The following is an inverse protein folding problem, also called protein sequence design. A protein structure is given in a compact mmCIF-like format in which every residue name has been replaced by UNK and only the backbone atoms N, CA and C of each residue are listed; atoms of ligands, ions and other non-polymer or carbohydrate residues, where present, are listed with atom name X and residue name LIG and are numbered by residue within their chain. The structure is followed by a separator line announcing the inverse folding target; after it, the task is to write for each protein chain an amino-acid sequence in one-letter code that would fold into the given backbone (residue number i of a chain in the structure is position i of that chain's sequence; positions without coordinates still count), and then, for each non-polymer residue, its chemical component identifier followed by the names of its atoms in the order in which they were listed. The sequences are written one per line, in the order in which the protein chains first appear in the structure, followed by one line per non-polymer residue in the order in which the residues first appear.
data_IF_553522708672
#
_entry.id   IF_553522708672
#
_cell.length_a   1.000
_cell.length_b   1.000
_cell.length_c   1.000
_cell.angle_alpha   90.00
_cell.angle_beta   90.00
_cell.angle_gamma   90.00
#
_symmetry.space_group_name_H-M   'P 1'
#
loop_
_entity.id
_entity.type
_entity.pdbx_description
1 polymer ?
#
# COMPACT_ATOMS: atom_id res chain seq x y z
N UNK A 1 -43.01 38.91 -7.97
CA UNK A 1 -41.87 38.13 -7.95
C UNK A 1 -41.12 37.33 -7.45
N UNK A 2 -42.14 35.75 -7.63
CA UNK A 2 -41.62 34.64 -7.33
C UNK A 2 -41.02 33.87 -8.29
N UNK A 3 -41.73 34.45 -9.63
CA UNK A 3 -41.64 34.05 -10.79
C UNK A 3 -40.09 34.05 -11.52
N UNK A 4 -39.50 34.99 -11.11
CA UNK A 4 -38.26 35.44 -11.43
C UNK A 4 -37.32 34.94 -10.97
N UNK A 5 -37.57 34.84 -9.66
CA UNK A 5 -36.74 33.86 -8.81
C UNK A 5 -36.53 32.32 -9.05
N UNK A 6 -37.57 31.89 -9.63
CA UNK A 6 -37.82 30.32 -10.10
C UNK A 6 -37.24 30.23 -11.43
N UNK A 7 -37.11 31.39 -12.38
CA UNK A 7 -36.61 31.47 -13.64
C UNK A 7 -35.02 31.47 -13.63
N UNK A 8 -34.38 32.66 -12.78
CA UNK A 8 -33.25 32.91 -12.47
C UNK A 8 -32.19 31.54 -11.40
N UNK A 9 -33.11 30.60 -11.10
CA UNK A 9 -32.75 29.14 -10.51
C UNK A 9 -32.39 28.21 -11.41
N UNK A 10 -33.50 28.04 -12.32
CA UNK A 10 -32.69 27.58 -13.01
C UNK A 10 -32.24 27.37 -14.14
N UNK A 11 -31.68 28.80 -14.83
CA UNK A 11 -30.54 29.10 -15.16
C UNK A 11 -29.28 28.88 -14.87
N UNK A 12 -29.12 28.17 -13.79
CA UNK A 12 -27.76 28.05 -12.82
C UNK A 12 -27.58 26.99 -13.37
N UNK A 13 -25.97 26.21 -13.67
CA UNK A 13 -25.78 25.13 -14.03
C UNK A 13 -26.10 23.74 -12.44
N UNK A 14 -26.14 22.84 -12.45
CA UNK A 14 -26.60 21.92 -11.04
C UNK A 14 -24.90 20.96 -11.42
N UNK A 15 -25.25 20.05 -10.29
CA UNK A 15 -24.20 18.91 -10.26
C UNK A 15 -24.73 18.30 -11.19
N UNK A 16 -23.68 17.41 -11.66
CA UNK A 16 -24.04 16.70 -13.10
C UNK A 16 -23.26 15.00 -12.67
N UNK A 17 -24.01 14.34 -13.63
CA UNK A 17 -23.71 12.83 -13.56
C UNK A 17 -22.91 12.75 -14.85
N UNK A 18 -21.47 12.47 -14.81
CA UNK A 18 -20.67 12.30 -15.88
C UNK A 18 -19.41 10.80 -16.29
N UNK A 19 -18.69 10.95 -17.67
CA UNK A 19 -17.97 9.84 -17.34
C UNK A 19 -16.61 10.57 -18.08
N UNK A 20 -15.17 9.72 -17.34
CA UNK A 20 -14.13 10.56 -17.39
C UNK A 20 -13.53 9.87 -19.24
N UNK A 21 -13.45 11.00 -19.68
CA UNK A 21 -13.34 11.26 -21.28
C UNK A 21 -12.02 11.50 -21.98
N UNK A 22 -11.04 12.35 -20.71
CA UNK A 22 -9.90 12.39 -20.47
C UNK A 22 -9.30 13.04 -19.19
N UNK A 23 -7.74 12.58 -19.31
CA UNK A 23 -6.59 13.11 -17.85
C UNK A 23 -5.68 13.43 -18.16
N UNK A 24 -5.25 14.58 -17.41
CA UNK A 24 -4.16 14.95 -17.72
C UNK A 24 -3.01 15.02 -16.62
N UNK A 25 -1.83 14.56 -16.49
CA UNK A 25 -1.10 13.69 -14.99
C UNK A 25 -0.80 14.99 -14.82
N UNK A 26 -0.42 16.16 -15.22
CA UNK A 26 0.54 17.17 -15.43
C UNK A 26 0.01 17.66 -14.80
N UNK A 27 -1.18 18.46 -14.64
CA UNK A 27 -2.10 19.45 -14.06
C UNK A 27 -3.23 18.29 -13.73
N UNK A 28 -3.63 17.79 -12.43
CA UNK A 28 -4.59 16.92 -11.93
C UNK A 28 -6.01 17.14 -12.29
N UNK A 29 -6.29 17.21 -13.95
CA UNK A 29 -7.26 17.45 -14.43
C UNK A 29 -8.11 16.93 -15.24
N UNK A 30 -8.81 16.54 -15.12
CA UNK A 30 -10.10 15.74 -16.37
C UNK A 30 -10.81 16.40 -17.45
N UNK A 31 -11.22 15.70 -18.31
CA UNK A 31 -12.74 16.32 -19.28
C UNK A 31 -13.46 14.73 -19.08
N UNK A 32 -14.79 15.07 -18.71
CA UNK A 32 -16.09 14.93 -18.54
C UNK A 32 -17.12 14.99 -20.06
N UNK A 33 -17.68 13.55 -19.57
CA UNK A 33 -18.63 13.58 -20.86
C UNK A 33 -19.96 13.73 -20.11
N UNK A 34 -20.79 14.60 -19.82
CA UNK A 34 -22.06 14.80 -19.00
C UNK A 34 -22.92 14.25 -19.78
N UNK A 35 -24.02 13.50 -18.18
CA UNK A 35 -25.03 12.47 -19.07
C UNK A 35 -26.21 13.71 -18.40
N UNK A 36 -26.88 13.62 -19.25
CA UNK A 36 -27.83 12.83 -20.54
C UNK A 36 -27.02 13.26 -21.60
N UNK A 37 -26.99 14.15 -21.50
CA UNK A 37 -26.77 15.44 -22.87
C UNK A 37 -25.30 14.66 -24.11
N UNK A 38 -24.88 14.40 -23.13
CA UNK A 38 -23.02 13.94 -23.85
C UNK A 38 -22.05 14.78 -23.81
N UNK A 39 -22.62 15.93 -23.74
CA UNK A 39 -21.47 16.94 -23.88
C UNK A 39 -20.36 16.69 -23.15
N UNK A 40 -19.16 17.27 -23.71
CA UNK A 40 -17.94 17.13 -22.92
C UNK A 40 -17.55 18.38 -22.29
N UNK A 41 -17.04 18.39 -21.06
CA UNK A 41 -16.22 19.88 -19.93
C UNK A 41 -15.11 19.86 -21.47
N UNK A 42 -14.38 20.95 -20.88
CA UNK A 42 -13.20 21.29 -20.99
C UNK A 42 -12.34 21.00 -20.08
N UNK A 43 -10.91 20.71 -19.59
CA UNK A 43 -10.08 20.39 -18.48
C UNK A 43 -10.50 21.22 -17.23
N UNK A 44 -10.69 20.30 -16.74
CA UNK A 44 -11.57 20.98 -15.37
C UNK A 44 -10.76 19.98 -13.71
N UNK A 45 -10.29 20.78 -12.66
CA UNK A 45 -9.74 19.87 -11.89
C UNK A 45 -10.34 18.96 -11.28
N UNK A 46 -9.63 17.69 -11.04
CA UNK A 46 -9.70 16.53 -10.42
C UNK A 46 -9.56 16.66 -8.83
N UNK A 47 -10.95 16.49 -7.80
CA UNK A 47 -10.45 16.84 -6.30
C UNK A 47 -9.40 15.82 -5.69
N UNK A 48 -8.69 16.01 -4.66
CA UNK A 48 -8.39 15.05 -4.08
C UNK A 48 -8.62 14.99 -2.07
N UNK A 49 -8.92 14.23 -1.46
CA UNK A 49 -8.91 14.13 0.15
C UNK A 49 -7.87 14.78 0.08
N UNK A 50 -6.59 14.61 0.08
CA UNK A 50 -5.23 15.31 0.48
C UNK A 50 -4.44 15.90 -0.39
N UNK A 51 -4.33 17.12 0.16
CA UNK A 51 -3.91 17.95 -1.49
C UNK A 51 -2.48 18.59 -0.79
N UNK A 52 -1.46 19.20 -0.82
CA UNK A 52 -0.21 20.42 -0.67
C UNK A 52 0.72 20.00 -1.97
N UNK A 53 1.58 21.19 -2.05
CA UNK A 53 2.82 21.46 -2.82
C UNK A 53 3.91 19.89 -2.74
N UNK A 54 2.95 19.38 -3.87
CA UNK A 54 3.86 18.32 -4.16
C UNK A 54 4.08 17.07 -2.88
N UNK A 55 2.94 17.11 -2.45
CA UNK A 55 2.63 16.00 -1.75
C UNK A 55 1.13 15.64 -1.33
N UNK A 56 0.35 14.39 -0.97
CA UNK A 56 -1.16 14.38 -0.91
C UNK A 56 -1.52 13.05 -1.17
N UNK A 57 -2.70 12.75 -1.52
CA UNK A 57 -3.32 11.90 -2.45
C UNK A 57 -3.49 11.76 -3.84
N UNK A 58 -2.88 10.74 -4.58
CA UNK A 58 -2.90 11.04 -5.90
C UNK A 58 -3.88 9.45 -6.18
N UNK A 59 -4.62 9.69 -7.11
CA UNK A 59 -5.64 8.70 -7.50
C UNK A 59 -5.99 9.29 -8.74
N UNK A 60 -5.25 8.80 -9.32
CA UNK A 60 -5.71 9.14 -10.84
C UNK A 60 -7.09 8.03 -11.21
N UNK A 61 -8.01 8.91 -12.61
CA UNK A 61 -8.86 8.12 -12.71
C UNK A 61 -8.78 6.82 -13.71
N UNK A 62 -9.46 6.16 -13.91
CA UNK A 62 -9.59 5.30 -14.80
C UNK A 62 -10.43 6.11 -15.89
N UNK A 63 -9.99 5.69 -17.09
CA UNK A 63 -11.03 6.22 -18.53
C UNK A 63 -12.11 5.62 -18.42
N UNK A 64 -13.78 6.11 -18.42
CA UNK A 64 -14.61 5.93 -18.39
C UNK A 64 -15.28 6.14 -16.97
N UNK A 65 -14.56 6.44 -15.83
CA UNK A 65 -14.86 5.83 -14.42
C UNK A 65 -16.04 6.89 -14.45
N UNK A 66 -17.29 6.76 -13.54
CA UNK A 66 -18.35 7.61 -13.01
C UNK A 66 -17.90 8.85 -12.14
N UNK A 67 -18.23 10.07 -12.39
CA UNK A 67 -18.04 11.58 -11.77
C UNK A 67 -19.27 12.06 -11.60
N UNK A 68 -19.35 12.83 -10.33
CA UNK A 68 -20.38 13.63 -10.15
C UNK A 68 -19.07 15.10 -10.75
N UNK A 69 -19.54 16.00 -11.50
CA UNK A 69 -19.56 17.19 -11.87
C UNK A 69 -19.88 18.25 -10.95
N UNK A 70 -19.45 18.98 -9.94
CA UNK A 70 -20.02 20.38 -9.25
C UNK A 70 -19.70 21.34 -10.28
N UNK A 71 -20.80 22.05 -10.34
CA UNK A 71 -20.27 24.12 -10.89
C UNK A 71 -20.32 24.63 -9.84
N UNK A 72 -19.52 25.54 -9.74
CA UNK A 72 -19.03 26.60 -8.70
C UNK A 72 -20.10 27.62 -8.94
N UNK A 73 -21.09 28.13 -7.99
CA UNK A 73 -22.09 29.28 -8.08
C UNK A 73 -23.13 28.66 -9.45
N UNK A 74 -23.28 27.61 -10.26
CA UNK A 74 -23.62 27.37 -11.04
C UNK A 74 -23.30 27.68 -12.20
N UNK A 75 -21.75 28.22 -12.12
CA UNK A 75 -21.20 28.96 -13.83
C UNK A 75 -21.00 27.27 -14.43
N UNK A 76 -21.18 27.08 -15.57
CA UNK A 76 -21.18 25.93 -16.91
C UNK A 76 -19.54 26.16 -16.91
N UNK A 77 -19.32 26.98 -16.62
CA UNK A 77 -17.38 27.17 -17.25
C UNK A 77 -16.69 26.61 -15.67
N UNK A 78 -17.28 26.36 -14.61
CA UNK A 78 -16.56 26.30 -13.62
C UNK A 78 -16.52 25.54 -12.90
N UNK A 79 -16.92 23.93 -13.62
CA UNK A 79 -16.77 22.46 -12.94
C UNK A 79 -15.46 21.93 -12.20
N UNK A 80 -15.89 21.62 -11.05
CA UNK A 80 -14.96 20.45 -10.85
C UNK A 80 -15.87 19.63 -10.45
N UNK A 81 -14.50 17.94 -10.44
CA UNK A 81 -14.59 16.67 -9.86
C UNK A 81 -14.11 16.54 -8.71
N UNK A 82 -15.44 16.52 -7.95
CA UNK A 82 -15.52 15.95 -5.81
C UNK A 82 -14.87 14.59 -6.06
N UNK A 83 -16.28 13.71 -6.66
CA UNK A 83 -16.77 12.32 -6.17
C UNK A 83 -16.10 11.25 -7.39
N UNK A 84 -16.30 9.95 -7.14
CA UNK A 84 -16.40 9.11 -7.98
C UNK A 84 -17.36 7.95 -7.48
N UNK A 85 -17.81 7.56 -8.24
CA UNK A 85 -19.24 6.53 -7.95
C UNK A 85 -18.79 5.20 -8.36
N UNK A 86 -18.92 3.79 -7.98
CA UNK A 86 -19.03 2.49 -8.53
C UNK A 86 -20.47 2.76 -9.36
N UNK A 87 -20.65 1.67 -10.18
CA UNK A 87 -21.42 1.55 -11.16
C UNK A 87 -22.08 0.40 -11.83
N UNK A 88 -22.61 0.18 -12.59
CA UNK A 88 -23.11 -1.52 -13.44
C UNK A 88 -21.73 -1.99 -14.08
N UNK A 89 -21.37 -1.06 -14.25
CA UNK A 89 -19.71 -1.59 -14.80
C UNK A 89 -18.43 -1.58 -14.31
N UNK A 90 -18.25 -0.25 -12.92
CA UNK A 90 -17.38 -0.52 -12.16
C UNK A 90 -18.08 -1.09 -10.96
N UNK A 91 -18.04 -2.54 -10.38
CA UNK A 91 -18.96 -2.78 -9.28
C UNK A 91 -17.87 -2.46 -8.12
N UNK A 92 -18.43 -2.64 -6.93
CA UNK A 92 -17.78 -2.40 -5.79
C UNK A 92 -17.55 -3.70 -5.12
N UNK A 93 -16.25 -3.89 -4.13
CA UNK A 93 -16.11 -5.10 -3.59
C UNK A 93 -17.45 -5.18 -2.68
N UNK A 94 -17.84 -6.67 -2.23
CA UNK A 94 -18.30 -6.59 -0.67
C UNK A 94 -17.94 -6.34 0.01
N UNK A 95 -17.63 -4.97 1.07
CA UNK A 95 -16.64 -5.37 1.92
C UNK A 95 -17.73 -4.87 3.47
N UNK A 96 -17.37 -5.49 4.10
CA UNK A 96 -18.16 -5.67 5.73
C UNK A 96 -18.40 -3.86 6.36
N UNK A 97 -19.33 -3.97 7.15
CA UNK A 97 -19.77 -2.67 7.20
C UNK A 97 -18.21 -2.45 8.31
N UNK A 98 -17.57 -1.13 8.71
CA UNK A 98 -17.04 -0.50 9.36
C UNK A 98 -15.66 -1.36 8.93
N UNK A 99 -15.05 -1.78 8.08
CA UNK A 99 -13.66 -2.19 7.54
C UNK A 99 -13.34 -1.09 5.90
N UNK A 100 -12.13 -1.06 5.80
CA UNK A 100 -11.42 0.01 5.36
C UNK A 100 -10.45 -0.98 4.55
N UNK A 101 -10.61 -0.79 3.06
CA UNK A 101 -10.29 -1.58 2.29
C UNK A 101 -9.56 -0.54 1.22
N UNK A 102 -8.37 -0.30 1.12
CA UNK A 102 -7.86 -0.16 -0.61
C UNK A 102 -7.36 -1.09 -1.33
N UNK A 103 -7.57 -1.07 -2.79
CA UNK A 103 -7.24 -1.86 -3.34
C UNK A 103 -7.43 -1.72 -4.82
N UNK A 104 -5.77 -2.18 -5.46
CA UNK A 104 -5.44 -1.75 -6.76
C UNK A 104 -6.18 -2.88 -7.79
N UNK A 105 -6.28 -2.75 -9.05
CA UNK A 105 -6.58 -3.92 -9.92
C UNK A 105 -5.83 -4.81 -10.31
N UNK A 106 -4.53 -4.39 -10.01
CA UNK A 106 -3.81 -6.07 -9.86
C UNK A 106 -3.98 -6.32 -8.97
N UNK A 107 -4.62 -6.65 -7.86
CA UNK A 107 -4.83 -7.15 -6.53
C UNK A 107 -3.73 -7.14 -5.15
N UNK A 108 -3.39 -5.85 -5.32
CA UNK A 108 -2.03 -5.78 -4.44
C UNK A 108 -3.30 -4.29 -3.50
N UNK A 109 -2.82 -4.57 -2.37
CA UNK A 109 -3.95 -3.75 -1.24
C UNK A 109 -3.75 -3.40 0.39
N UNK A 110 -4.25 -2.53 0.56
CA UNK A 110 -4.18 -2.17 2.38
C UNK A 110 -5.31 -2.55 2.78
N UNK A 111 -5.57 -3.13 3.75
CA UNK A 111 -6.81 -3.91 4.60
C UNK A 111 -7.18 -3.75 5.68
N UNK A 112 -7.69 -3.20 6.57
CA UNK A 112 -8.13 -2.88 7.65
C UNK A 112 -9.25 -3.70 8.49
N UNK A 113 -9.51 -4.53 9.17
CA UNK A 113 -10.27 -5.26 9.12
C UNK A 113 -10.95 -5.21 10.63
N UNK A 114 -12.35 -5.80 11.01
CA UNK A 114 -13.12 -5.22 12.05
C UNK A 114 -12.58 -6.19 13.27
N UNK A 115 -11.61 -7.01 13.27
CA UNK A 115 -10.87 -7.96 14.36
C UNK A 115 -9.70 -7.01 14.73
N UNK A 116 -9.39 -5.77 13.93
CA UNK A 116 -7.88 -5.35 14.32
C UNK A 116 -6.96 -5.46 13.29
N UNK A 117 -7.04 -6.21 12.81
CA UNK A 117 -5.77 -6.54 11.67
C UNK A 117 -5.65 -5.86 10.59
N UNK A 118 -4.15 -5.32 10.26
CA UNK A 118 -4.15 -4.53 9.14
C UNK A 118 -3.08 -5.32 8.12
N UNK A 119 -3.67 -5.32 6.88
CA UNK A 119 -2.83 -6.11 6.03
C UNK A 119 -2.30 -5.36 4.96
N UNK A 120 -1.19 -5.38 4.23
CA UNK A 120 -0.59 -4.96 2.77
C UNK A 120 0.32 -6.18 2.20
N UNK A 121 -0.56 -6.09 1.24
CA UNK A 121 -0.18 -7.36 0.03
C UNK A 121 0.08 -7.05 -1.34
N UNK A 122 1.03 -7.46 -2.32
CA UNK A 122 1.14 -6.94 -3.19
C UNK A 122 0.06 -7.70 -4.63
N UNK A 123 -1.12 -8.24 -4.19
CA UNK A 123 -1.51 -9.19 -5.14
C UNK A 123 -0.87 -10.26 -5.35
N UNK A 124 0.57 -10.83 -5.31
CA UNK A 124 1.19 -11.64 -5.96
C UNK A 124 1.69 -13.04 -4.57
N UNK A 125 1.28 -12.40 -3.59
CA UNK A 125 1.58 -13.55 -2.48
C UNK A 125 2.71 -13.19 -1.31
N UNK A 126 3.27 -11.94 -1.68
CA UNK A 126 4.12 -11.15 -0.59
C UNK A 126 2.69 -10.24 0.45
N UNK A 127 3.29 -10.32 1.25
CA UNK A 127 1.95 -10.17 2.21
C UNK A 127 2.84 -9.62 3.98
N UNK A 128 2.45 -8.70 4.56
CA UNK A 128 2.88 -8.37 6.02
C UNK A 128 1.69 -8.06 6.80
N UNK A 129 1.30 -8.43 7.73
CA UNK A 129 0.24 -8.47 8.62
C UNK A 129 0.32 -8.25 9.65
N UNK A 130 -0.34 -7.23 10.52
CA UNK A 130 -0.37 -6.94 12.00
C UNK A 130 -1.46 -7.51 12.32
N UNK A 131 -1.40 -8.59 13.05
CA UNK A 131 -2.59 -9.21 13.68
C UNK A 131 -3.76 -9.06 14.33
N UNK A 132 -4.03 -7.51 14.82
CA UNK A 132 -4.65 -7.19 16.05
C UNK A 132 -4.42 -7.80 17.50
N UNK A 133 -3.22 -8.96 17.46
CA UNK A 133 -3.10 -9.53 18.95
C UNK A 133 -1.59 -8.85 19.48
N UNK A 134 -0.99 -8.04 18.77
CA UNK A 134 0.53 -7.74 19.17
C UNK A 134 1.41 -8.50 18.40
N UNK A 135 1.26 -9.63 17.42
CA UNK A 135 2.03 -10.22 16.47
C UNK A 135 2.09 -9.68 14.86
N UNK A 136 3.26 -9.88 14.21
CA UNK A 136 3.34 -9.89 12.71
C UNK A 136 3.62 -11.04 12.27
N UNK A 137 3.33 -10.87 10.94
CA UNK A 137 3.17 -11.86 10.10
C UNK A 137 3.79 -11.26 8.57
N UNK A 138 4.73 -12.40 8.39
CA UNK A 138 5.15 -11.62 6.77
C UNK A 138 5.25 -13.45 6.20
N UNK A 139 5.19 -12.77 4.68
CA UNK A 139 5.07 -14.24 4.20
C UNK A 139 5.43 -13.41 2.33
N UNK A 140 6.71 -14.20 2.01
CA UNK A 140 7.22 -14.20 0.72
C UNK A 140 7.82 -15.04 -0.01
N UNK A 141 8.14 -14.99 -1.16
CA UNK A 141 8.88 -16.29 -1.61
C UNK A 141 10.61 -15.95 -1.49
N UNK A 142 10.85 -14.31 -1.03
CA UNK A 142 11.83 -14.10 -0.43
C UNK A 142 11.96 -12.55 0.52
N UNK A 143 12.82 -12.36 1.33
CA UNK A 143 13.20 -11.28 2.22
C UNK A 143 14.06 -10.76 2.00
N UNK A 144 14.43 -9.61 1.34
CA UNK A 144 15.71 -8.50 1.59
C UNK A 144 15.43 -7.90 1.99
N UNK A 145 17.03 -7.59 3.18
CA UNK A 145 16.86 -6.35 4.03
C UNK A 145 18.23 -6.12 3.56
N UNK A 146 18.61 -4.55 3.09
CA UNK A 146 19.79 -4.22 3.16
C UNK A 146 20.26 -3.17 3.90
N UNK A 147 21.21 -3.30 5.10
CA UNK A 147 21.10 -2.86 6.14
C UNK A 147 21.41 -3.42 6.95
N UNK A 148 22.12 -3.01 8.85
CA UNK A 148 22.10 -3.49 10.14
C UNK A 148 20.74 -4.23 10.42
N UNK A 149 20.85 -4.94 11.00
CA UNK A 149 19.42 -5.56 11.72
C UNK A 149 19.60 -5.62 12.89
N UNK A 150 18.68 -4.86 13.90
CA UNK A 150 19.53 -4.99 15.34
C UNK A 150 17.61 -5.99 15.89
N UNK A 151 17.78 -7.71 16.79
CA UNK A 151 16.86 -8.00 17.46
C UNK A 151 17.37 -7.78 19.00
N UNK A 152 16.03 -7.25 19.79
CA UNK A 152 16.65 -7.64 20.82
C UNK A 152 16.63 -8.50 22.09
N UNK A 153 15.66 -9.78 21.14
CA UNK A 153 15.35 -11.02 21.82
C UNK A 153 15.45 -12.20 21.10
N UNK A 154 15.31 -12.97 21.34
CA UNK A 154 15.82 -14.52 20.70
C UNK A 154 15.28 -14.41 19.58
N UNK A 155 16.14 -14.85 18.28
CA UNK A 155 16.05 -15.38 16.72
C UNK A 155 16.09 -17.19 16.94
N UNK A 156 14.78 -17.13 16.07
CA UNK A 156 14.71 -18.58 16.23
C UNK A 156 14.46 -18.94 14.28
N UNK A 157 15.46 -20.10 13.75
CA UNK A 157 15.66 -19.88 12.44
C UNK A 157 15.02 -21.73 12.03
N UNK A 158 14.01 -21.68 11.42
CA UNK A 158 13.31 -23.40 11.40
C UNK A 158 14.26 -24.40 10.59
N UNK A 159 15.52 -23.77 9.56
CA UNK A 159 15.95 -24.24 8.57
C UNK A 159 17.83 -23.45 8.65
N UNK A 160 18.34 -23.18 8.24
CA UNK A 160 19.54 -23.36 7.91
C UNK A 160 19.87 -21.19 7.53
N UNK A 161 20.68 -21.31 8.78
CA UNK A 161 21.47 -19.80 8.36
C UNK A 161 22.62 -20.25 7.87
N UNK A 162 22.90 -19.30 6.75
CA UNK A 162 23.96 -18.73 6.01
C UNK A 162 24.61 -17.23 6.52
N UNK A 163 25.56 -17.30 7.03
CA UNK A 163 26.66 -16.37 6.99
C UNK A 163 27.86 -16.44 6.08
N UNK A 164 27.68 -14.93 5.35
CA UNK A 164 29.05 -15.91 4.00
C UNK A 164 30.11 -15.24 4.51
N UNK A 165 30.35 -13.96 6.00
CA UNK A 165 31.04 -13.72 6.37
C UNK A 165 31.87 -14.38 8.00
N UNK A 166 30.81 -14.55 9.11
CA UNK A 166 30.84 -15.16 9.95
C UNK A 166 29.84 -14.99 11.50
N UNK A 167 29.65 -15.57 12.43
CA UNK A 167 28.85 -15.37 13.56
C UNK A 167 29.05 -15.21 14.35
N UNK A 168 29.26 -14.09 15.33
CA UNK A 168 30.13 -13.65 16.34
C UNK A 168 29.09 -13.87 18.01
N UNK A 169 29.46 -14.58 18.52
CA UNK A 169 28.62 -14.85 19.66
C UNK A 169 29.27 -14.46 21.15
N UNK A 170 29.35 -13.89 21.67
CA UNK A 170 30.09 -13.42 22.92
C UNK A 170 31.72 -12.89 23.13
N UNK A 171 31.74 -11.91 21.62
CA UNK A 171 32.79 -11.72 21.04
C UNK A 171 33.86 -13.04 20.49
N UNK A 172 33.29 -14.01 20.18
CA UNK A 172 33.67 -15.10 19.92
C UNK A 172 33.24 -15.73 18.17
N UNK A 173 34.19 -15.88 17.60
CA UNK A 173 33.56 -16.13 15.61
C UNK A 173 33.34 -17.49 15.61
N UNK A 174 32.08 -17.75 15.42
CA UNK A 174 32.10 -19.35 14.95
C UNK A 174 32.69 -20.01 14.11
N UNK A 175 33.59 -19.19 13.12
CA UNK A 175 34.45 -19.41 11.97
C UNK A 175 36.03 -19.79 12.58
N UNK A 176 36.36 -18.85 13.99
CA UNK A 176 37.85 -19.43 14.39
C UNK A 176 37.99 -19.67 15.25
N UNK A 177 36.54 -19.90 16.38
CA UNK A 177 36.91 -20.45 17.82
C UNK A 177 37.80 -21.64 17.47
N UNK A 178 38.84 -21.77 18.73
CA UNK A 178 39.15 -22.87 18.56
C UNK A 178 38.41 -23.92 19.74
N UNK A 179 38.43 -24.87 19.90
CA UNK A 179 37.81 -25.94 20.45
C UNK A 179 39.05 -26.94 21.41
N UNK A 180 38.80 -26.55 22.89
CA UNK A 180 40.12 -27.39 23.58
C UNK A 180 39.40 -28.75 23.98
N UNK A 181 40.45 -29.37 22.70
CA UNK A 181 40.07 -31.07 22.96
C UNK A 181 40.83 -31.23 24.54
N UNK A 182 39.57 -31.50 25.54
CA UNK A 182 39.41 -32.36 26.08
C UNK A 182 40.75 -33.11 26.85
N UNK A 183 41.41 -33.13 27.27
CA UNK A 183 42.93 -34.28 27.81
C UNK A 183 42.15 -35.27 27.62
N UNK A 184 42.42 -35.98 26.03
CA UNK A 184 42.67 -37.31 25.49
C UNK A 184 44.26 -37.91 25.90
N UNK A 185 43.75 -39.13 27.07
CA UNK A 185 44.99 -40.12 27.30
C UNK A 185 44.77 -40.98 26.74
N UNK A 186 45.68 -40.91 25.49
CA UNK A 186 45.91 -42.08 24.57
C UNK A 186 47.20 -43.14 25.06
N UNK A 187 47.01 -44.06 26.07
CA UNK A 187 48.11 -44.52 26.61
C UNK A 187 48.40 -43.93 28.11
N UNK A 188 49.41 -43.71 28.34
CA UNK A 188 49.97 -42.80 29.50
C UNK A 188 50.42 -41.22 29.18
N UNK A 189 50.35 -40.84 27.63
CA UNK A 189 50.84 -39.61 27.66
C UNK A 189 49.37 -38.95 27.17
N UNK A 190 49.34 -37.60 27.66
CA UNK A 190 48.40 -36.96 27.56
C UNK A 190 48.45 -35.97 26.20
N UNK A 191 47.25 -36.09 25.41
CA UNK A 191 47.53 -35.57 24.15
C UNK A 191 46.83 -33.99 24.45
N UNK A 192 47.66 -32.92 24.00
CA UNK A 192 47.48 -31.86 24.28
C UNK A 192 47.13 -31.08 22.98
N UNK A 193 46.44 -30.48 22.61
CA UNK A 193 45.97 -29.86 21.35
C UNK A 193 44.65 -29.76 21.43
N UNK A 194 44.35 -28.34 19.72
CA UNK A 194 43.07 -27.93 19.66
C UNK A 194 42.68 -29.11 18.77
N UNK A 195 41.29 -29.48 18.79
CA UNK A 195 40.50 -29.65 17.32
C UNK A 195 40.28 -29.01 16.64
N UNK A 196 40.72 -29.04 15.10
CA UNK A 196 40.13 -28.72 14.33
C UNK A 196 39.49 -27.71 13.87
N UNK A 197 39.33 -26.59 13.44
CA UNK A 197 37.97 -26.39 13.13
C UNK A 197 36.68 -27.18 12.63
N UNK A 198 35.66 -26.34 12.75
CA UNK A 198 34.37 -27.14 11.92
C UNK A 198 35.16 -26.86 10.25
N UNK A 199 34.87 -28.37 9.81
CA UNK A 199 35.10 -28.33 8.41
C UNK A 199 33.99 -28.24 7.66
#
# INVERSE_FOLDING_TARGET
MRMHALAASNLRAQSKLGTISGYDPARPAVKVQLQPEGNETGWIPLGSLWAGNGWGMFAAPPMGGQVEVTFIEGHPEAGVVGLRFFSDVDQALSVPSGEFWLVHANGALVKLTNDGKLTVADGQGATVSLNGDGTITSAATQWTHTGPVHFTDNVQVDKTLTANTDVVGGGKSLKTHPHLAGSLVAGNTPVTGNSGGPT
#
